data_IF_664880818136
#
_entry.id   IF_664880818136
#
_cell.length_a   1.000
_cell.length_b   1.000
_cell.length_c   1.000
_cell.angle_alpha   90.00
_cell.angle_beta   90.00
_cell.angle_gamma   90.00
#
_symmetry.space_group_name_H-M   'P 1'
#
loop_
_entity.id
_entity.type
_entity.pdbx_description
1 polymer ?
#
# COMPACT_ATOMS: atom_id res chain seq x y z
N UNK A 1 0.69 -10.53 -14.60
CA UNK A 1 -0.13 -9.74 -14.01
C UNK A 1 0.28 -10.49 -12.55
N UNK A 2 1.10 -10.14 -10.96
CA UNK A 2 0.64 -11.13 -10.07
C UNK A 2 -0.49 -11.12 -9.55
N UNK A 3 -0.71 -12.55 -9.77
CA UNK A 3 -1.95 -12.87 -8.57
C UNK A 3 -1.72 -12.29 -7.24
N UNK A 4 -2.60 -11.83 -6.97
CA UNK A 4 -2.73 -11.56 -5.41
C UNK A 4 -2.73 -12.87 -4.34
N UNK A 5 -1.59 -12.50 -3.64
CA UNK A 5 -1.47 -14.18 -2.57
C UNK A 5 -2.35 -13.24 -1.00
N UNK A 6 -3.04 -14.12 -0.69
CA UNK A 6 -4.24 -14.39 0.63
C UNK A 6 -3.07 -13.72 1.77
N UNK A 7 -2.02 -14.60 2.07
CA UNK A 7 -1.30 -14.51 3.06
C UNK A 7 -0.27 -13.19 3.10
N UNK A 8 0.00 -12.91 1.98
CA UNK A 8 0.92 -11.81 1.66
C UNK A 8 0.67 -10.45 1.78
N UNK A 9 -0.91 -10.63 1.18
CA UNK A 9 -2.58 -9.57 1.78
C UNK A 9 -2.10 -9.15 3.20
N UNK A 10 -2.92 -10.26 3.77
CA UNK A 10 -3.15 -10.67 5.34
C UNK A 10 -1.36 -10.32 5.93
N UNK A 11 -0.75 -10.23 6.02
CA UNK A 11 0.83 -10.17 6.37
C UNK A 11 1.24 -8.89 6.36
N UNK A 12 1.05 -8.19 5.32
CA UNK A 12 1.13 -6.64 5.42
C UNK A 12 0.23 -5.97 5.49
N UNK A 13 -0.59 -6.24 6.09
CA UNK A 13 -1.91 -5.41 6.24
C UNK A 13 -2.18 -5.84 7.83
N UNK A 14 -1.63 -6.97 8.14
CA UNK A 14 -1.84 -6.72 9.48
C UNK A 14 -1.19 -5.79 10.12
N UNK A 15 0.35 -5.33 9.50
CA UNK A 15 1.07 -4.23 10.43
C UNK A 15 -0.10 -2.48 9.96
N UNK A 16 0.13 -1.99 11.10
CA UNK A 16 -0.43 -0.65 11.19
C UNK A 16 0.37 0.12 10.56
N UNK A 17 1.24 -0.16 9.69
CA UNK A 17 2.02 0.88 9.09
C UNK A 17 1.87 0.85 7.54
N UNK A 18 1.52 -1.03 7.22
CA UNK A 18 1.12 -1.22 5.71
C UNK A 18 -0.11 -0.67 5.55
N UNK A 19 -0.86 -0.63 6.31
CA UNK A 19 -2.46 -0.27 6.29
C UNK A 19 -2.48 1.69 6.58
N UNK A 20 -1.62 1.92 7.33
CA UNK A 20 -1.60 3.31 7.32
C UNK A 20 -0.90 4.05 5.57
N UNK A 21 0.42 3.50 5.38
CA UNK A 21 0.80 3.28 4.14
C UNK A 21 -0.22 3.41 2.87
N UNK A 22 -1.00 2.31 3.03
CA UNK A 22 -2.25 2.02 2.44
C UNK A 22 -3.20 3.02 1.41
N UNK A 23 -3.47 3.84 2.94
CA UNK A 23 -4.61 4.79 2.70
C UNK A 23 -3.70 5.82 2.69
N UNK A 24 -2.75 6.15 2.98
CA UNK A 24 -2.34 7.61 2.43
C UNK A 24 -1.82 7.31 0.68
N UNK A 25 -2.34 6.40 0.13
CA UNK A 25 -1.67 6.27 -1.25
C UNK A 25 -3.18 5.74 -2.15
N UNK A 26 -4.71 6.00 -1.31
CA UNK A 26 -5.60 5.20 -1.72
C UNK A 26 -5.86 6.38 -2.68
N UNK A 27 -6.37 7.52 -2.92
CA UNK A 27 -6.73 8.44 -3.61
C UNK A 27 -5.81 9.38 -4.45
N UNK A 28 -4.69 9.12 -4.21
CA UNK A 28 -3.59 9.98 -4.93
C UNK A 28 -2.25 8.93 -5.23
N UNK A 29 -1.51 9.32 -6.20
CA UNK A 29 -0.37 8.39 -6.52
C UNK A 29 1.03 9.80 -5.96
N UNK A 30 1.74 8.85 -4.47
CA UNK A 30 2.73 9.41 -4.36
C UNK A 30 3.66 8.86 -3.95
N UNK A 31 5.08 9.58 -3.80
CA UNK A 31 6.37 9.57 -3.54
C UNK A 31 6.54 9.05 -2.12
N UNK A 32 7.61 8.25 -2.20
CA UNK A 32 8.03 7.74 -0.69
C UNK A 32 8.25 8.76 0.18
N UNK A 33 8.49 9.98 -0.32
CA UNK A 33 8.62 11.08 0.41
C UNK A 33 7.35 11.67 1.15
N UNK A 34 6.58 11.80 0.23
CA UNK A 34 4.89 12.53 0.54
C UNK A 34 4.24 11.69 1.88
N UNK A 35 4.22 10.21 1.14
CA UNK A 35 4.25 8.97 2.10
C UNK A 35 4.81 9.09 3.64
N UNK A 36 5.57 9.44 3.63
CA UNK A 36 6.80 9.49 4.83
C UNK A 36 5.84 11.07 5.93
N UNK A 37 5.94 12.10 4.79
CA UNK A 37 5.27 13.41 5.22
C UNK A 37 3.72 12.97 6.14
N UNK A 38 2.99 12.53 5.18
CA UNK A 38 1.77 12.31 5.62
C UNK A 38 1.64 11.02 6.97
N UNK A 39 2.68 10.47 7.00
CA UNK A 39 2.68 9.42 8.23
C UNK A 39 3.38 9.89 9.55
N UNK A 40 4.28 11.81 9.67
CA UNK A 40 4.48 11.93 10.10
C UNK A 40 3.33 12.83 11.12
N UNK A 41 2.06 12.87 10.20
CA UNK A 41 0.83 13.42 11.41
C UNK A 41 0.02 12.57 11.32
N UNK A 42 0.33 11.33 11.50
CA UNK A 42 0.02 10.23 11.74
C UNK A 42 0.04 9.57 13.26
N UNK A 43 -0.42 8.44 13.76
CA UNK A 43 -0.16 8.36 15.18
C UNK A 43 0.85 6.92 14.87
N UNK A 44 1.01 6.49 13.57
CA UNK A 44 2.28 5.92 12.84
C UNK A 44 3.22 6.31 12.78
N UNK A 45 4.46 6.56 13.69
CA UNK A 45 5.39 6.85 13.08
C UNK A 45 6.86 5.78 12.52
N UNK A 46 6.85 5.90 11.14
CA UNK A 46 7.82 5.39 10.89
C UNK A 46 8.81 6.50 10.30
N UNK A 47 9.87 6.24 11.35
CA UNK A 47 10.81 7.41 11.86
C UNK A 47 11.57 7.38 10.21
N UNK A 48 11.95 6.33 9.35
CA UNK A 48 13.24 6.06 8.52
C UNK A 48 12.43 5.82 7.15
N UNK A 49 13.02 6.93 6.16
CA UNK A 49 12.47 6.94 4.80
C UNK A 49 12.46 5.45 3.67
N UNK A 50 13.77 4.61 4.03
CA UNK A 50 13.86 3.23 3.92
C UNK A 50 12.88 2.34 4.57
N UNK A 51 12.38 2.76 5.21
CA UNK A 51 11.21 1.59 5.85
C UNK A 51 10.07 2.11 5.20
N UNK A 52 9.65 3.12 5.13
CA UNK A 52 8.87 3.53 4.19
C UNK A 52 8.44 3.11 3.17
N UNK A 53 9.75 3.07 2.19
CA UNK A 53 9.90 2.69 1.09
C UNK A 53 9.68 0.73 0.53
N UNK A 54 10.62 0.27 2.33
CA UNK A 54 10.80 -1.58 2.20
C UNK A 54 8.95 -1.61 2.24
N UNK A 55 8.28 -1.24 3.24
CA UNK A 55 6.56 -0.98 2.98
C UNK A 55 6.06 -1.04 1.92
N UNK A 56 6.13 0.19 1.16
CA UNK A 56 5.67 0.07 -0.48
C UNK A 56 5.95 -0.42 -1.10
N UNK A 57 7.33 -1.34 -1.42
CA UNK A 57 7.49 -2.75 -1.80
C UNK A 57 6.94 -3.65 -1.56
N UNK A 58 6.53 -4.08 -0.38
CA UNK A 58 6.26 -4.97 0.08
C UNK A 58 4.65 -5.24 -0.58
N UNK A 59 3.96 -3.71 0.06
CA UNK A 59 2.48 -3.57 -0.97
C UNK A 59 2.33 -3.45 -2.24
N UNK A 60 3.61 -3.72 -2.89
CA UNK A 60 3.82 -3.26 -4.48
C UNK A 60 3.96 -5.30 -4.88
N UNK A 61 4.71 -5.80 -4.07
CA UNK A 61 5.06 -7.42 -4.20
C UNK A 61 3.45 -8.07 -3.94
N UNK A 62 3.02 -7.46 -3.32
CA UNK A 62 1.64 -8.55 -2.55
C UNK A 62 0.28 -7.61 -3.77
N UNK A 63 0.63 -7.24 -4.70
CA UNK A 63 -0.24 -6.81 -5.80
C UNK A 63 -1.41 -5.55 -5.42
N UNK A 64 -1.08 -4.77 -4.66
CA UNK A 64 -2.24 -3.92 -3.43
C UNK A 64 -1.67 -2.89 -4.47
N UNK A 65 -0.73 -2.39 -4.80
CA UNK A 65 -0.12 -1.32 -5.28
C UNK A 65 0.52 -1.14 -6.48
N UNK A 66 0.88 -0.26 -7.07
CA UNK A 66 1.56 -0.34 -8.33
C UNK A 66 2.50 0.90 -8.80
N UNK A 67 3.81 0.60 -9.47
CA UNK A 67 4.58 1.74 -9.60
C UNK A 67 4.14 2.21 -10.24
N UNK A 68 4.64 3.83 -10.57
CA UNK A 68 4.17 4.57 -11.79
C UNK A 68 5.74 5.48 -12.18
N UNK A 69 6.20 5.47 -12.77
CA UNK A 69 7.29 6.94 -12.97
C UNK A 69 6.71 7.82 -13.83
N UNK A 70 7.31 8.96 -13.34
CA UNK A 70 7.18 10.31 -13.70
C UNK A 70 8.10 10.89 -13.65
N UNK A 71 8.85 11.09 -14.83
CA UNK A 71 9.68 11.45 -15.17
C UNK A 71 10.88 10.78 -14.18
N UNK A 72 12.15 11.66 -13.64
CA UNK A 72 13.20 10.86 -13.25
C UNK A 72 12.52 10.15 -11.43
N UNK A 73 11.13 10.49 -11.22
CA UNK A 73 10.08 10.35 -10.06
C UNK A 73 9.80 8.70 -9.95
N UNK A 74 9.77 8.53 -8.64
CA UNK A 74 8.86 7.06 -8.88
C UNK A 74 7.09 7.32 -7.64
N UNK A 75 6.67 7.16 -8.29
CA UNK A 75 5.13 7.20 -7.40
C UNK A 75 4.49 6.39 -7.10
N UNK A 76 3.73 5.83 -6.24
CA UNK A 76 3.16 4.39 -5.63
C UNK A 76 1.64 4.93 -5.69
N UNK A 77 0.51 4.01 -6.14
CA UNK A 77 -0.85 4.19 -6.11
C UNK A 77 -1.25 3.13 -5.80
N UNK A 78 -2.58 3.03 -4.92
CA UNK A 78 -3.42 1.53 -4.72
C UNK A 78 -3.77 1.45 -6.22
N UNK A 79 -4.10 -0.09 -5.97
CA UNK A 79 -4.81 -0.74 -7.23
C UNK A 79 -6.35 -0.69 -6.89
N UNK A 80 -6.60 -0.42 -5.72
CA UNK A 80 -8.03 -0.81 -5.02
C UNK A 80 -8.29 0.35 -4.23
N UNK A 81 -9.65 0.49 -4.21
CA UNK A 81 -10.37 1.90 -3.12
C UNK A 81 -10.86 0.94 -1.98
N UNK A 82 -10.58 -0.31 -2.13
CA UNK A 82 -11.17 -1.08 -1.00
C UNK A 82 -10.56 -2.22 -1.11
N UNK A 83 -10.17 -2.97 0.09
CA UNK A 83 -9.76 -4.27 0.49
C UNK A 83 -10.83 -5.07 1.81
N UNK A 84 -11.57 -6.11 1.58
CA UNK A 84 -12.04 -7.34 2.47
C UNK A 84 -11.36 -8.41 2.34
N UNK A 85 -11.10 -8.89 3.51
CA UNK A 85 -10.48 -10.09 3.56
C UNK A 85 -11.65 -11.25 4.91
N UNK A 86 -11.76 -12.30 3.99
CA UNK A 86 -12.46 -13.59 4.91
C UNK A 86 -11.24 -14.17 5.07
N UNK A 87 -11.03 -14.40 6.60
CA UNK A 87 -10.32 -15.29 7.14
C UNK A 87 -10.81 -16.77 7.57
N UNK A 88 -11.79 -17.35 7.39
CA UNK A 88 -12.28 -18.63 7.30
C UNK A 88 -12.55 -19.19 5.85
N UNK A 89 -12.87 -18.56 4.62
CA UNK A 89 -12.55 -18.87 3.58
C UNK A 89 -11.35 -18.48 2.94
N UNK A 90 -10.66 -17.88 3.60
CA UNK A 90 -8.90 -17.86 2.77
C UNK A 90 -9.35 -17.01 1.36
N UNK A 91 -10.43 -15.45 1.43
CA UNK A 91 -10.94 -14.74 0.20
C UNK A 91 -10.17 -12.83 0.23
N UNK A 92 -9.94 -12.72 -0.84
CA UNK A 92 -9.93 -11.19 -0.64
C UNK A 92 -11.07 -10.37 -1.67
N UNK A 93 -12.13 -9.83 -1.21
CA UNK A 93 -12.27 -8.87 -1.76
C UNK A 93 -12.05 -7.54 -1.85
N UNK A 94 -11.99 -7.35 -3.54
CA UNK A 94 -11.59 -6.06 -3.32
C UNK A 94 -12.28 -5.10 -4.75
N UNK A 95 -12.74 -3.88 -4.41
CA UNK A 95 -13.06 -2.87 -4.71
C UNK A 95 -12.11 -2.03 -6.33
N UNK A 96 -12.55 -1.67 -7.17
CA UNK A 96 -11.65 -1.47 -8.35
C UNK A 96 -12.22 0.21 -7.85
N UNK A 97 -10.93 1.04 -8.10
CA UNK A 97 -10.78 2.74 -8.32
C UNK A 97 -11.41 2.89 -9.74
N UNK A 98 -12.38 3.41 -9.63
CA UNK A 98 -12.87 4.21 -10.98
C UNK A 98 -11.90 4.91 -11.47
N UNK A 99 -12.02 4.80 -12.94
CA UNK A 99 -10.60 5.47 -13.44
C UNK A 99 -10.94 6.43 -13.89
#
# INVERSE_FOLDING_TARGET
MSRLNFDEVVDVLSLKSGRAIFRSILNDAKTVKEVQEDLEESEVSLKYRESVYKALERLVSAGLVKKMRDGRTVKYKSRYSGISADFVEENLGLSETER
#
